data_IF_868536934860
#
_entry.id   IF_868536934860
#
_cell.length_a   1.000
_cell.length_b   1.000
_cell.length_c   1.000
_cell.angle_alpha   90.00
_cell.angle_beta   90.00
_cell.angle_gamma   90.00
#
_symmetry.space_group_name_H-M   'P 1'
#
loop_
_entity.id
_entity.type
_entity.pdbx_description
1 polymer ?
#
# COMPACT_ATOMS: atom_id res chain seq x y z
N UNK A 1 -23.47 44.71 11.00
CA UNK A 1 -22.99 43.47 11.27
C UNK A 1 -24.37 43.09 11.38
N UNK A 2 -25.04 41.78 11.20
CA UNK A 2 -26.25 41.07 11.79
C UNK A 2 -25.87 41.06 12.31
N UNK A 3 -27.15 41.00 13.37
CA UNK A 3 -26.98 40.32 15.03
C UNK A 3 -26.64 39.23 15.09
N UNK A 4 -25.82 38.45 16.13
CA UNK A 4 -26.28 37.38 16.40
C UNK A 4 -27.53 36.55 17.00
N UNK A 5 -27.33 35.27 16.09
CA UNK A 5 -28.64 34.80 16.30
C UNK A 5 -28.45 34.19 17.45
N UNK A 6 -29.79 34.07 18.42
CA UNK A 6 -29.27 33.17 19.37
C UNK A 6 -30.12 31.94 19.41
N UNK A 7 -29.41 30.72 19.64
CA UNK A 7 -30.14 29.44 19.26
C UNK A 7 -30.76 29.05 20.50
N UNK A 8 -32.07 27.88 19.76
CA UNK A 8 -33.09 28.00 20.86
C UNK A 8 -32.29 27.08 21.67
N UNK A 9 -32.46 27.14 23.28
CA UNK A 9 -31.76 26.33 24.05
C UNK A 9 -33.01 26.10 24.67
N UNK A 10 -33.32 25.79 26.29
CA UNK A 10 -34.07 25.32 27.29
C UNK A 10 -34.30 26.37 28.03
N UNK A 11 -35.48 27.29 28.53
CA UNK A 11 -35.42 27.99 29.79
C UNK A 11 -34.21 28.19 30.41
N UNK A 12 -33.84 29.60 30.90
CA UNK A 12 -32.61 29.60 31.28
C UNK A 12 -32.42 28.90 32.80
N UNK A 13 -33.73 28.91 33.70
CA UNK A 13 -33.85 28.05 34.77
C UNK A 13 -33.38 26.39 34.73
N UNK A 14 -33.92 25.45 33.89
CA UNK A 14 -33.83 24.45 33.51
C UNK A 14 -32.83 24.36 33.01
N UNK A 15 -31.86 25.04 32.06
CA UNK A 15 -30.32 25.04 31.46
C UNK A 15 -29.07 24.79 32.84
N UNK A 16 -29.39 25.73 34.10
CA UNK A 16 -28.84 26.08 34.99
C UNK A 16 -29.28 24.13 35.84
N UNK A 17 -29.87 24.17 35.80
CA UNK A 17 -30.20 22.56 36.95
C UNK A 17 -29.82 21.67 35.91
N UNK A 18 -29.60 21.97 34.32
CA UNK A 18 -29.19 20.44 33.83
C UNK A 18 -27.91 20.05 33.76
N UNK A 19 -27.05 22.17 33.84
CA UNK A 19 -25.95 21.94 33.98
C UNK A 19 -25.48 21.25 35.62
N UNK A 20 -25.84 21.91 36.35
CA UNK A 20 -25.72 21.42 37.73
C UNK A 20 -25.37 19.77 37.70
N UNK A 21 -26.36 19.03 37.17
CA UNK A 21 -26.01 17.95 37.20
C UNK A 21 -25.61 17.02 36.53
N UNK A 22 -24.81 18.01 35.38
CA UNK A 22 -23.61 17.22 34.22
C UNK A 22 -22.33 17.70 35.06
N UNK A 23 -22.09 18.83 35.74
CA UNK A 23 -20.74 18.93 36.41
C UNK A 23 -20.01 19.52 35.35
N UNK A 24 -20.51 20.28 34.28
CA UNK A 24 -20.39 20.79 32.90
C UNK A 24 -21.06 21.93 32.48
N UNK A 25 -21.12 22.87 31.64
CA UNK A 25 -21.86 23.87 30.15
C UNK A 25 -22.39 22.34 29.81
N UNK A 26 -23.47 22.53 29.55
CA UNK A 26 -24.19 21.41 28.48
C UNK A 26 -23.76 21.74 27.15
N UNK A 27 -23.00 20.98 26.17
CA UNK A 27 -22.92 21.20 24.73
C UNK A 27 -24.10 20.98 23.85
N UNK A 28 -24.88 21.81 23.16
CA UNK A 28 -25.96 21.31 22.18
C UNK A 28 -25.34 20.82 20.87
N UNK A 29 -25.48 19.12 21.09
CA UNK A 29 -25.77 18.39 19.62
C UNK A 29 -26.25 19.05 18.47
N UNK A 30 -27.27 19.86 18.69
CA UNK A 30 -28.05 20.03 17.57
C UNK A 30 -27.40 20.89 16.54
N UNK A 31 -27.61 20.64 15.53
CA UNK A 31 -27.14 21.48 13.96
C UNK A 31 -28.01 22.46 13.37
N UNK A 32 -27.46 23.90 13.90
CA UNK A 32 -28.66 24.97 13.69
C UNK A 32 -27.47 25.58 12.26
N UNK A 33 -28.73 26.42 11.49
CA UNK A 33 -28.32 26.49 10.46
C UNK A 33 -27.67 27.34 10.08
N UNK A 34 -27.23 28.16 10.79
CA UNK A 34 -25.80 28.74 10.97
C UNK A 34 -24.54 28.37 11.43
N UNK A 35 -24.46 27.22 12.14
CA UNK A 35 -23.11 26.22 11.92
C UNK A 35 -23.09 25.31 11.58
N UNK A 36 -24.01 25.26 10.32
CA UNK A 36 -23.83 24.55 9.35
C UNK A 36 -23.50 25.27 7.82
N UNK A 37 -22.76 24.22 6.82
CA UNK A 37 -22.51 25.01 5.91
C UNK A 37 -24.61 25.09 4.93
N UNK A 38 -24.52 26.11 4.09
CA UNK A 38 -25.14 25.99 3.14
C UNK A 38 -26.09 24.58 2.50
N UNK A 39 -27.10 24.46 2.34
CA UNK A 39 -27.75 23.91 1.52
C UNK A 39 -27.49 24.22 0.29
N UNK A 40 -27.04 25.71 -0.18
CA UNK A 40 -26.88 25.50 -2.09
C UNK A 40 -25.16 26.06 -1.69
N UNK A 41 -24.13 24.88 -2.46
CA UNK A 41 -23.17 25.74 -2.46
C UNK A 41 -22.52 26.03 -4.03
N UNK A 42 -21.82 27.09 -3.82
CA UNK A 42 -21.10 27.86 -5.02
C UNK A 42 -20.56 27.04 -5.99
N UNK A 43 -20.69 27.43 -7.54
CA UNK A 43 -19.74 26.59 -8.07
C UNK A 43 -18.23 26.20 -7.56
N UNK A 44 -17.88 25.05 -7.46
CA UNK A 44 -16.30 24.87 -7.12
C UNK A 44 -15.06 24.90 -8.06
N UNK A 45 -14.11 25.44 -8.18
CA UNK A 45 -13.10 25.45 -8.91
C UNK A 45 -12.14 24.53 -8.55
N UNK A 46 -12.27 23.28 -9.41
CA UNK A 46 -11.12 21.59 -8.94
C UNK A 46 -9.77 22.29 -9.58
N UNK A 47 -9.09 21.74 -8.70
CA UNK A 47 -7.25 21.72 -9.28
C UNK A 47 -7.64 20.74 -9.81
N UNK A 48 -6.21 21.47 -11.22
CA UNK A 48 -6.07 20.51 -12.24
C UNK A 48 -5.61 19.09 -11.78
N UNK A 49 -5.38 18.02 -12.51
CA UNK A 49 -4.59 16.78 -12.01
C UNK A 49 -3.32 16.62 -12.81
N UNK A 50 -2.38 15.73 -12.44
CA UNK A 50 -1.18 15.66 -12.98
C UNK A 50 -0.63 15.93 -14.34
N UNK A 51 -1.87 15.00 -15.05
CA UNK A 51 -1.99 14.58 -16.24
C UNK A 51 -2.60 15.60 -17.07
N UNK A 52 -2.90 16.62 -17.00
CA UNK A 52 -3.52 17.86 -17.38
C UNK A 52 -1.95 19.07 -18.09
N UNK A 53 -0.95 18.51 -18.00
CA UNK A 53 0.31 18.83 -18.87
C UNK A 53 -0.19 19.24 -20.32
N UNK A 54 -0.02 20.50 -21.49
CA UNK A 54 0.12 20.29 -22.51
C UNK A 54 1.28 19.85 -23.18
N UNK A 55 2.47 19.60 -23.09
CA UNK A 55 3.31 19.22 -23.50
C UNK A 55 3.87 18.17 -22.71
N UNK A 56 4.82 17.04 -23.17
CA UNK A 56 5.40 15.96 -22.63
C UNK A 56 4.63 14.91 -21.75
N UNK A 57 3.49 14.87 -22.30
CA UNK A 57 2.17 14.05 -21.81
C UNK A 57 1.55 13.04 -22.52
N UNK A 58 2.18 11.94 -23.04
CA UNK A 58 2.34 10.96 -24.12
C UNK A 58 1.61 9.89 -23.14
N UNK A 59 0.04 9.61 -23.26
CA UNK A 59 -0.44 8.12 -22.95
C UNK A 59 0.35 7.37 -22.48
N UNK A 60 1.14 6.71 -23.29
CA UNK A 60 1.96 5.33 -23.58
C UNK A 60 2.82 5.44 -22.07
N UNK A 61 3.38 6.60 -21.89
CA UNK A 61 4.66 6.72 -21.04
C UNK A 61 3.71 6.47 -18.99
N UNK A 62 2.49 7.10 -19.64
CA UNK A 62 1.95 6.94 -17.29
C UNK A 62 0.95 5.69 -17.80
N UNK A 63 0.90 4.80 -18.56
CA UNK A 63 0.09 4.03 -18.67
C UNK A 63 0.45 2.66 -18.23
N UNK A 64 0.00 2.31 -16.76
CA UNK A 64 0.44 1.19 -16.25
C UNK A 64 -0.02 0.04 -16.68
N UNK A 65 -1.38 -0.08 -17.38
CA UNK A 65 -1.52 -1.19 -17.59
C UNK A 65 -0.67 -1.97 -18.77
N UNK A 66 -0.49 -0.87 -19.48
CA UNK A 66 0.74 -1.67 -20.13
C UNK A 66 2.31 -1.76 -19.88
N UNK A 67 2.35 -1.61 -18.88
CA UNK A 67 3.86 -1.60 -17.96
C UNK A 67 3.46 -3.12 -17.05
N UNK A 68 2.35 -4.09 -17.02
CA UNK A 68 1.71 -5.13 -16.64
C UNK A 68 3.00 -6.47 -16.95
N UNK A 69 3.25 -7.07 -16.62
CA UNK A 69 4.24 -8.30 -16.73
C UNK A 69 3.50 -9.28 -16.42
N UNK A 70 3.60 -10.20 -17.56
CA UNK A 70 2.89 -11.78 -17.08
C UNK A 70 3.43 -12.43 -15.41
N UNK A 71 2.52 -12.93 -14.96
CA UNK A 71 3.04 -13.74 -14.15
C UNK A 71 4.23 -14.43 -13.91
N UNK A 72 5.50 -14.77 -13.26
CA UNK A 72 6.63 -15.22 -13.12
C UNK A 72 6.28 -16.63 -12.78
N UNK A 73 6.48 -17.86 -13.32
CA UNK A 73 5.79 -19.02 -12.60
C UNK A 73 7.22 -19.57 -12.17
N UNK A 74 7.75 -19.72 -10.56
CA UNK A 74 9.45 -19.59 -9.96
C UNK A 74 9.80 -21.23 -10.65
N UNK A 75 9.02 -22.54 -10.77
CA UNK A 75 9.06 -23.60 -10.72
C UNK A 75 9.07 -23.84 -12.24
N UNK A 76 8.74 -23.21 -13.66
CA UNK A 76 8.68 -24.04 -14.46
C UNK A 76 9.97 -23.00 -15.18
N UNK A 77 10.65 -21.75 -14.90
CA UNK A 77 11.71 -21.30 -15.21
C UNK A 77 13.23 -21.80 -15.27
N UNK A 78 12.92 -22.76 -13.53
CA UNK A 78 14.05 -23.22 -13.25
C UNK A 78 14.49 -24.48 -13.89
N UNK A 79 12.97 -24.80 -14.68
CA UNK A 79 13.72 -26.04 -15.56
C UNK A 79 14.67 -25.87 -16.79
N UNK A 80 15.81 -27.10 -16.49
CA UNK A 80 16.32 -26.49 -17.24
C UNK A 80 15.86 -26.53 -19.00
N UNK A 81 16.47 -25.84 -20.03
CA UNK A 81 15.94 -26.12 -21.41
C UNK A 81 16.41 -27.22 -21.75
N UNK A 82 16.04 -28.09 -22.61
CA UNK A 82 16.19 -29.55 -22.41
C UNK A 82 17.64 -29.30 -23.56
N UNK A 83 18.35 -29.72 -22.73
CA UNK A 83 19.99 -29.66 -23.37
C UNK A 83 19.50 -30.76 -24.88
N UNK A 84 19.27 -30.23 -26.42
CA UNK A 84 19.24 -31.29 -27.26
C UNK A 84 20.38 -30.52 -28.21
N UNK A 85 20.91 -29.53 -27.81
CA UNK A 85 21.89 -28.90 -28.71
C UNK A 85 23.52 -28.66 -28.76
N UNK A 86 23.77 -29.16 -27.24
CA UNK A 86 24.75 -28.84 -26.32
C UNK A 86 25.07 -30.59 -26.71
N UNK A 87 24.21 -32.08 -26.33
CA UNK A 87 24.98 -32.81 -26.16
C UNK A 87 25.65 -33.67 -27.20
N UNK A 88 25.56 -33.19 -28.91
CA UNK A 88 25.91 -34.05 -29.98
C UNK A 88 27.39 -33.40 -30.09
N UNK A 89 27.75 -32.14 -29.18
CA UNK A 89 29.19 -31.81 -29.17
C UNK A 89 30.26 -32.40 -28.17
N UNK A 90 29.77 -32.62 -26.79
CA UNK A 90 29.83 -33.29 -25.83
C UNK A 90 30.38 -35.20 -25.93
N UNK A 91 29.85 -35.72 -27.23
CA UNK A 91 30.33 -37.22 -26.86
C UNK A 91 31.81 -37.63 -27.38
N UNK A 92 32.10 -36.90 -28.17
CA UNK A 92 33.53 -37.17 -28.86
C UNK A 92 34.81 -36.86 -27.96
N UNK A 93 34.53 -36.11 -27.15
CA UNK A 93 35.72 -35.95 -25.90
C UNK A 93 36.34 -36.94 -24.48
N UNK A 94 35.23 -37.66 -24.08
CA UNK A 94 35.11 -38.14 -23.07
C UNK A 94 35.15 -39.44 -22.71
N UNK A 95 36.21 -40.58 -23.64
CA UNK A 95 36.66 -41.50 -23.42
C UNK A 95 38.10 -41.29 -23.21
N UNK A 96 38.54 -41.07 -22.20
CA UNK A 96 39.86 -41.54 -21.41
C UNK A 96 39.77 -40.79 -19.71
N UNK A 97 39.51 -41.32 -18.81
CA UNK A 97 40.04 -41.91 -18.29
C UNK A 97 39.41 -42.34 -16.54
N UNK A 98 40.24 -43.48 -15.98
CA UNK A 98 39.68 -44.43 -15.00
C UNK A 98 39.90 -43.54 -13.70
N UNK A 99 39.09 -43.71 -12.74
CA UNK A 99 39.49 -43.95 -11.34
C UNK A 99 40.18 -43.34 -10.40
N UNK A 100 39.12 -42.64 -9.74
CA UNK A 100 39.07 -42.48 -8.33
C UNK A 100 38.14 -42.42 -7.39
N UNK A 101 37.96 -43.25 -6.29
CA UNK A 101 37.12 -42.55 -5.41
C UNK A 101 37.32 -42.43 -4.15
N UNK A 102 35.48 -41.31 -3.68
CA UNK A 102 35.81 -40.58 -2.83
C UNK A 102 36.12 -40.22 -2.05
N UNK A 103 35.89 -38.81 -1.10
CA UNK A 103 35.92 -38.42 -0.10
C UNK A 103 35.05 -37.26 0.15
N UNK A 104 33.23 -37.53 0.25
CA UNK A 104 32.60 -36.97 1.17
C UNK A 104 32.89 -35.91 1.97
N UNK A 105 32.49 -34.49 1.66
CA UNK A 105 32.82 -33.47 2.58
C UNK A 105 31.46 -32.55 2.47
N UNK A 106 30.59 -33.23 3.56
CA UNK A 106 29.41 -32.70 3.89
C UNK A 106 29.65 -31.44 4.36
N UNK A 107 30.35 -30.73 3.19
CA UNK A 107 29.70 -28.93 4.08
C UNK A 107 27.91 -28.80 4.38
N UNK A 108 27.45 -29.30 5.58
CA UNK A 108 26.13 -28.98 5.79
C UNK A 108 26.24 -27.47 6.56
N UNK A 109 26.38 -26.37 5.66
CA UNK A 109 25.62 -25.19 6.50
C UNK A 109 24.60 -25.04 5.79
N UNK A 110 23.31 -25.22 6.56
CA UNK A 110 22.03 -25.70 5.98
C UNK A 110 21.95 -24.13 5.81
N UNK A 111 21.27 -23.80 4.26
CA UNK A 111 21.09 -22.35 3.68
C UNK A 111 20.06 -21.72 4.80
N UNK A 112 20.19 -20.93 5.28
CA UNK A 112 19.29 -20.19 6.21
C UNK A 112 17.85 -20.02 5.55
N UNK A 113 16.97 -20.00 5.80
CA UNK A 113 15.91 -19.95 4.60
C UNK A 113 15.10 -18.46 4.48
N UNK A 114 15.19 -18.00 3.57
CA UNK A 114 14.42 -16.61 3.38
C UNK A 114 13.33 -16.45 3.73
N UNK A 115 13.38 -15.41 4.62
CA UNK A 115 11.77 -15.02 5.20
C UNK A 115 11.30 -13.85 4.28
N UNK A 116 9.89 -13.66 4.04
CA UNK A 116 9.76 -12.86 2.82
C UNK A 116 9.36 -11.44 4.11
N UNK A 117 10.34 -10.65 3.41
CA UNK A 117 10.10 -9.01 4.08
C UNK A 117 10.78 -9.20 5.74
N UNK A 118 10.73 -8.24 6.26
CA UNK A 118 11.17 -8.00 7.53
C UNK A 118 10.28 -7.67 8.64
N UNK A 119 10.41 -8.10 9.82
CA UNK A 119 9.48 -8.44 10.88
C UNK A 119 9.00 -6.80 11.44
N UNK A 120 8.18 -6.14 11.86
CA UNK A 120 8.22 -4.62 11.72
C UNK A 120 7.46 -4.92 13.69
N UNK A 121 7.62 -4.14 14.39
CA UNK A 121 7.12 -3.83 15.96
C UNK A 121 6.80 -2.57 15.95
N UNK A 122 5.92 -2.07 16.17
CA UNK A 122 4.74 -1.04 16.68
C UNK A 122 5.36 -0.27 17.40
N UNK A 123 6.36 -1.02 18.16
CA UNK A 123 7.14 0.05 19.48
C UNK A 123 8.17 0.33 19.15
N UNK A 124 9.10 -0.23 17.97
CA UNK A 124 10.28 -0.37 18.24
C UNK A 124 10.86 -1.68 18.97
N UNK A 125 11.96 -2.02 19.16
CA UNK A 125 13.18 -3.21 19.73
C UNK A 125 13.33 -2.82 20.71
N UNK A 126 12.93 -3.42 22.55
CA UNK A 126 13.48 -3.19 23.88
C UNK A 126 14.92 -3.67 24.06
#
# INVERSE_FOLDING_TARGET
MPPKIQHRDVAGFLSRVRDFFLGRTHNTAHRFADTISPRTQPAPDIPRGPSQSLFANYYYMRDPRGQLKPLVDLMQEQKPEPVKEKATEAANDAELDSDQEDQGKSNDKAKKLPTPGRVHSWEGPD
#
